data_IF_252699490158
#
_entry.id   IF_252699490158
#
_cell.length_a   1.000
_cell.length_b   1.000
_cell.length_c   1.000
_cell.angle_alpha   90.00
_cell.angle_beta   90.00
_cell.angle_gamma   90.00
#
_symmetry.space_group_name_H-M   'P 1'
#
loop_
_entity.id
_entity.type
_entity.pdbx_description
1 polymer ?
#
# COMPACT_ATOMS: atom_id res chain seq x y z
N UNK A 1 8.20 17.72 -45.37
CA UNK A 1 6.93 17.83 -44.52
C UNK A 1 5.90 16.11 -44.13
N UNK A 2 5.99 15.66 -42.76
CA UNK A 2 6.02 16.21 -41.76
C UNK A 2 7.07 16.12 -40.63
N UNK A 3 7.13 17.13 -39.76
CA UNK A 3 7.85 17.24 -38.44
C UNK A 3 7.48 16.30 -37.21
N UNK A 4 7.91 15.50 -36.44
CA UNK A 4 7.17 15.14 -35.48
C UNK A 4 8.16 15.22 -34.53
N UNK A 5 8.65 16.67 -33.74
CA UNK A 5 9.52 17.09 -33.01
C UNK A 5 8.55 16.90 -31.46
N UNK A 6 9.48 15.99 -31.08
CA UNK A 6 8.60 15.16 -29.74
C UNK A 6 9.28 16.05 -28.86
N UNK A 7 8.41 16.97 -27.84
CA UNK A 7 9.10 17.93 -26.41
C UNK A 7 9.09 16.99 -25.58
N UNK A 8 10.15 16.56 -24.65
CA UNK A 8 10.21 15.86 -23.45
C UNK A 8 9.82 17.08 -22.29
N UNK A 9 8.61 16.68 -21.97
CA UNK A 9 7.80 17.24 -20.61
C UNK A 9 8.28 16.69 -19.38
N UNK A 10 9.75 17.56 -19.45
CA UNK A 10 10.30 17.42 -17.46
C UNK A 10 8.71 18.28 -16.39
N UNK A 11 8.16 17.03 -16.21
CA UNK A 11 7.12 17.37 -14.77
C UNK A 11 8.65 17.50 -13.84
N UNK A 12 8.93 18.74 -13.42
CA UNK A 12 9.43 19.17 -12.61
C UNK A 12 8.61 19.64 -11.32
N UNK A 13 8.18 18.49 -10.71
CA UNK A 13 7.07 18.55 -9.57
C UNK A 13 8.55 19.01 -8.17
N UNK A 14 9.48 20.23 -8.34
CA UNK A 14 9.98 20.66 -7.32
C UNK A 14 8.79 21.88 -6.27
N UNK A 15 7.52 20.98 -6.29
CA UNK A 15 6.86 22.11 -5.15
C UNK A 15 7.78 22.54 -4.30
N UNK A 16 8.48 22.99 -3.82
CA UNK A 16 9.30 24.02 -2.83
C UNK A 16 7.78 24.62 -1.86
N UNK A 17 7.33 23.58 -0.98
CA UNK A 17 6.43 23.82 0.23
C UNK A 17 7.31 25.02 1.12
N UNK A 18 7.38 25.80 0.79
CA UNK A 18 7.78 27.19 1.78
C UNK A 18 7.18 26.76 2.85
N UNK A 19 7.12 25.97 3.29
CA UNK A 19 6.82 26.31 5.23
C UNK A 19 7.24 27.36 5.52
N UNK A 20 6.68 29.03 5.50
CA UNK A 20 6.91 29.88 6.22
C UNK A 20 6.39 29.57 7.26
N UNK A 21 7.48 28.38 8.12
CA UNK A 21 6.70 28.52 9.30
C UNK A 21 7.81 29.56 9.88
N UNK A 22 6.97 30.72 10.79
CA UNK A 22 6.68 32.25 11.03
C UNK A 22 7.72 31.70 12.77
N UNK A 23 8.90 32.21 12.76
CA UNK A 23 9.61 31.59 13.79
C UNK A 23 9.03 32.76 15.11
N UNK A 24 8.33 33.35 14.94
CA UNK A 24 7.58 34.88 15.86
C UNK A 24 6.52 34.68 16.95
N UNK A 25 6.47 33.04 16.87
CA UNK A 25 5.84 32.73 18.32
C UNK A 25 6.84 31.74 19.13
N UNK A 26 7.52 31.36 18.72
CA UNK A 26 8.21 30.54 19.85
C UNK A 26 9.53 30.97 20.74
N UNK A 27 9.47 32.36 20.36
CA UNK A 27 9.83 33.36 21.49
C UNK A 27 9.05 33.97 22.11
N UNK A 28 7.82 33.41 22.70
CA UNK A 28 7.06 34.39 23.61
C UNK A 28 7.71 33.25 24.52
N UNK A 29 8.73 33.68 25.39
CA UNK A 29 9.98 33.44 26.44
C UNK A 29 9.11 33.46 27.55
N UNK A 30 8.45 32.13 28.25
CA UNK A 30 7.63 32.09 28.87
C UNK A 30 8.85 32.75 30.38
N UNK A 31 8.76 33.91 30.42
CA UNK A 31 9.14 34.38 31.62
C UNK A 31 8.02 34.03 32.98
N UNK A 32 9.16 33.04 32.86
CA UNK A 32 8.36 32.14 34.08
C UNK A 32 8.47 33.27 35.26
N UNK A 33 7.29 33.51 35.61
CA UNK A 33 7.37 34.45 36.54
C UNK A 33 7.07 33.78 37.89
N UNK A 34 8.43 34.02 38.43
CA UNK A 34 8.89 33.14 39.25
C UNK A 34 7.84 33.97 40.48
N UNK A 35 7.44 33.06 41.33
CA UNK A 35 6.71 33.16 42.30
C UNK A 35 7.27 34.01 42.98
N UNK A 36 7.28 35.37 43.03
CA UNK A 36 7.80 36.28 44.16
C UNK A 36 6.80 36.16 45.15
N UNK A 37 7.56 35.39 45.88
CA UNK A 37 7.00 34.39 47.20
C UNK A 37 6.19 36.24 47.82
N UNK A 38 5.39 37.02 47.75
CA UNK A 38 4.52 37.74 48.13
C UNK A 38 4.63 37.73 49.84
N UNK A 39 5.68 38.09 50.18
CA UNK A 39 6.11 38.45 51.64
C UNK A 39 4.62 38.71 52.48
N UNK A 40 3.90 37.33 53.40
CA UNK A 40 2.81 37.30 53.90
C UNK A 40 2.57 38.58 54.78
N UNK A 41 3.28 39.51 54.85
CA UNK A 41 3.50 40.44 55.69
C UNK A 41 2.94 41.88 55.42
N UNK A 42 2.96 41.70 53.77
CA UNK A 42 2.29 42.68 52.56
C UNK A 42 1.20 42.93 52.51
N UNK A 43 0.48 41.43 52.33
CA UNK A 43 -0.87 41.25 52.15
C UNK A 43 -1.65 41.48 53.01
N UNK A 44 -1.14 40.82 54.24
CA UNK A 44 -1.88 41.45 55.64
C UNK A 44 -2.27 42.33 56.25
N UNK A 45 -0.83 43.15 55.92
CA UNK A 45 -1.05 44.94 56.35
C UNK A 45 -1.77 45.79 55.07
N UNK A 46 -2.42 45.46 54.31
CA UNK A 46 -3.05 45.49 53.04
C UNK A 46 -4.70 45.37 53.63
N UNK A 47 -4.59 43.87 54.13
CA UNK A 47 -5.75 43.74 54.67
C UNK A 47 -6.34 44.25 55.72
N UNK A 48 -5.36 44.64 56.86
CA UNK A 48 -5.33 45.50 57.69
C UNK A 48 -5.83 47.08 57.76
N UNK A 49 -5.37 47.50 56.55
CA UNK A 49 -5.81 49.12 56.45
C UNK A 49 -7.34 49.43 55.98
N UNK A 50 -7.75 48.15 55.04
CA UNK A 50 -8.69 48.61 54.40
C UNK A 50 -9.71 48.08 55.59
N UNK A 51 -9.60 46.98 56.75
CA UNK A 51 -10.73 46.39 57.60
C UNK A 51 -10.46 48.30 59.24
N UNK A 52 -9.54 48.68 59.04
CA UNK A 52 -9.74 50.14 59.79
C UNK A 52 -10.01 51.42 58.87
N UNK A 53 -9.86 51.34 58.08
CA UNK A 53 -10.99 51.90 57.13
C UNK A 53 -12.24 52.32 56.85
N UNK A 54 -12.84 50.92 56.87
CA UNK A 54 -14.17 50.59 56.54
C UNK A 54 -14.94 50.96 57.99
N UNK A 55 -13.98 50.79 59.11
CA UNK A 55 -14.35 50.73 60.33
C UNK A 55 -14.63 52.09 60.97
N UNK A 56 -13.79 53.29 60.25
CA UNK A 56 -13.90 54.63 60.54
C UNK A 56 -15.10 55.28 59.56
N UNK A 57 -15.32 54.78 58.36
CA UNK A 57 -16.28 55.46 57.74
C UNK A 57 -17.47 54.83 58.28
N UNK A 58 -17.33 53.46 58.75
CA UNK A 58 -18.83 52.93 59.44
C UNK A 58 -19.51 53.67 60.55
N UNK A 59 -18.07 53.81 61.34
CA UNK A 59 -18.25 54.82 62.72
C UNK A 59 -18.89 56.11 62.43
N UNK A 60 -18.24 56.85 61.49
CA UNK A 60 -18.77 58.50 60.74
C UNK A 60 -19.92 58.03 60.82
N UNK A 61 -20.19 56.94 59.51
CA UNK A 61 -21.69 56.90 59.21
C UNK A 61 -22.98 56.76 60.90
N UNK A 62 -22.11 55.78 61.41
CA UNK A 62 -23.21 55.94 62.80
C UNK A 62 -23.33 56.89 63.36
N UNK A 63 -22.15 57.73 63.95
CA UNK A 63 -22.38 59.01 64.24
C UNK A 63 -22.95 60.22 63.45
N UNK A 64 -23.27 60.16 62.38
CA UNK A 64 -23.71 61.17 61.27
C UNK A 64 -25.44 60.56 61.35
N UNK A 65 -25.90 59.77 61.54
CA UNK A 65 -27.48 59.11 61.71
C UNK A 65 -27.50 59.68 63.32
N UNK A 66 -26.60 59.13 64.24
CA UNK A 66 -26.73 59.85 65.75
C UNK A 66 -27.26 61.30 65.75
N UNK A 67 -26.29 62.33 65.25
CA UNK A 67 -26.24 63.39 65.23
C UNK A 67 -27.50 64.13 64.51
N UNK A 68 -28.01 63.39 63.71
CA UNK A 68 -29.08 63.98 62.19
C UNK A 68 -30.49 63.50 63.29
N UNK A 69 -30.21 62.47 63.90
CA UNK A 69 -31.82 62.20 65.09
C UNK A 69 -31.85 62.78 66.14
N UNK A 70 -30.36 63.48 66.57
CA UNK A 70 -30.60 64.74 67.94
C UNK A 70 -30.74 66.25 67.18
N UNK A 71 -30.64 66.53 65.98
CA UNK A 71 -31.02 67.50 65.15
C UNK A 71 -32.18 67.86 65.07
N UNK A 72 -32.89 66.64 65.01
CA UNK A 72 -34.74 66.37 64.57
C UNK A 72 -35.11 66.53 65.39
N UNK A 73 -34.53 66.19 67.08
CA UNK A 73 -35.24 66.17 67.80
C UNK A 73 -35.17 67.80 68.90
N UNK A 74 -34.17 68.76 68.39
CA UNK A 74 -34.53 69.92 68.45
C UNK A 74 -35.07 70.71 67.76
N UNK A 75 -34.95 70.78 66.33
CA UNK A 75 -35.82 71.39 65.39
C UNK A 75 -36.99 70.79 64.77
N UNK A 76 -38.09 71.53 64.45
CA UNK A 76 -39.27 70.59 64.12
C UNK A 76 -39.40 70.85 62.87
N UNK A 77 -38.28 70.83 62.00
CA UNK A 77 -38.69 71.64 60.53
C UNK A 77 -38.63 70.69 59.59
N UNK A 78 -39.55 70.32 58.75
CA UNK A 78 -39.91 69.03 58.10
C UNK A 78 -39.12 68.86 56.69
N UNK A 79 -38.36 69.57 56.43
CA UNK A 79 -37.06 70.21 55.76
C UNK A 79 -36.22 68.90 56.13
N UNK A 80 -35.58 68.93 57.21
CA UNK A 80 -34.98 67.86 57.90
C UNK A 80 -35.79 66.10 57.72
N UNK A 81 -36.51 65.75 58.29
CA UNK A 81 -37.14 64.49 57.33
C UNK A 81 -37.26 63.99 55.98
N UNK A 82 -36.91 65.25 55.49
CA UNK A 82 -36.65 64.45 53.43
C UNK A 82 -35.42 64.49 53.85
N UNK A 83 -34.59 65.00 53.91
CA UNK A 83 -32.48 64.89 54.16
C UNK A 83 -32.33 63.44 54.88
N UNK A 84 -32.75 63.41 55.86
CA UNK A 84 -32.72 62.39 56.62
C UNK A 84 -32.85 60.96 55.72
N UNK A 85 -34.27 60.94 54.96
CA UNK A 85 -34.57 59.73 54.52
C UNK A 85 -33.74 59.61 53.34
N UNK A 86 -33.68 60.71 52.58
CA UNK A 86 -32.74 60.76 51.54
C UNK A 86 -31.49 59.74 51.56
N UNK A 87 -30.86 60.52 53.00
CA UNK A 87 -29.53 60.11 53.28
C UNK A 87 -29.99 58.36 53.68
N UNK A 88 -30.65 57.79 54.22
CA UNK A 88 -30.65 56.75 54.21
C UNK A 88 -30.98 55.52 53.00
N UNK A 89 -31.81 56.76 52.22
CA UNK A 89 -32.20 55.52 51.11
C UNK A 89 -30.64 55.47 50.19
N UNK A 90 -29.79 56.34 49.98
CA UNK A 90 -28.60 56.34 49.26
C UNK A 90 -27.81 55.67 50.50
N UNK A 91 -27.58 55.44 51.73
CA UNK A 91 -26.48 54.38 52.36
C UNK A 91 -26.91 53.04 51.81
N UNK A 92 -28.00 52.86 52.02
CA UNK A 92 -28.51 51.47 51.52
C UNK A 92 -28.31 51.13 50.48
N UNK A 93 -28.63 51.96 49.12
CA UNK A 93 -28.08 52.20 47.93
C UNK A 93 -27.00 51.99 47.39
N UNK A 94 -25.75 51.93 48.60
CA UNK A 94 -24.20 52.23 48.10
C UNK A 94 -23.93 50.47 48.62
N UNK A 95 -24.62 50.26 50.06
CA UNK A 95 -24.49 49.31 50.28
C UNK A 95 -24.40 47.63 49.60
N UNK A 96 -25.93 48.20 49.13
CA UNK A 96 -26.32 47.76 47.66
C UNK A 96 -24.84 46.96 46.70
N UNK A 97 -24.61 48.16 45.63
CA UNK A 97 -23.65 48.32 45.07
C UNK A 97 -22.21 47.53 45.50
N UNK A 98 -22.18 48.27 46.76
CA UNK A 98 -20.82 47.40 47.16
C UNK A 98 -20.85 45.97 47.13
N UNK A 99 -22.19 45.40 47.04
CA UNK A 99 -21.98 44.23 47.79
C UNK A 99 -22.17 42.92 46.12
N UNK A 100 -22.44 44.11 44.78
CA UNK A 100 -22.35 43.53 43.68
C UNK A 100 -20.94 43.55 43.34
N UNK A 101 -20.47 44.27 43.78
CA UNK A 101 -19.22 44.60 43.23
C UNK A 101 -17.95 43.70 44.02
N UNK A 102 -18.31 43.41 44.95
CA UNK A 102 -17.62 42.29 45.45
C UNK A 102 -18.00 40.88 45.13
N UNK A 103 -18.94 40.95 44.34
CA UNK A 103 -18.95 39.86 43.11
C UNK A 103 -17.78 39.55 42.10
N UNK A 104 -16.70 40.65 42.23
CA UNK A 104 -15.50 40.81 41.18
C UNK A 104 -13.90 40.34 41.56
N UNK A 105 -13.83 39.29 42.54
CA UNK A 105 -12.58 38.06 42.42
C UNK A 105 -13.07 37.52 41.18
N UNK A 106 -14.15 37.35 40.53
CA UNK A 106 -13.88 37.04 39.25
C UNK A 106 -13.56 37.12 38.19
N UNK A 107 -12.60 38.37 38.05
CA UNK A 107 -11.51 38.69 37.45
C UNK A 107 -10.05 38.03 37.72
N UNK A 108 -9.50 37.75 38.82
CA UNK A 108 -8.89 36.82 39.42
C UNK A 108 -8.90 35.29 38.55
N UNK A 109 -10.33 35.21 39.00
CA UNK A 109 -10.96 33.49 39.11
C UNK A 109 -10.88 33.30 37.55
N UNK A 110 -11.18 34.24 36.88
CA UNK A 110 -11.72 34.11 35.05
C UNK A 110 -10.00 34.42 34.31
N UNK A 111 -9.46 34.86 35.15
CA UNK A 111 -7.95 34.97 34.39
C UNK A 111 -7.08 33.73 34.66
N UNK A 112 -7.46 32.80 36.06
CA UNK A 112 -6.89 31.56 36.25
C UNK A 112 -7.47 30.84 35.62
N UNK A 113 -8.50 30.76 35.48
CA UNK A 113 -9.38 29.75 34.64
C UNK A 113 -8.73 29.66 33.26
N UNK A 114 -8.35 31.40 32.60
CA UNK A 114 -8.00 31.34 31.33
C UNK A 114 -6.69 30.22 31.37
N UNK A 115 -6.06 30.84 32.08
CA UNK A 115 -4.35 30.36 32.43
C UNK A 115 -4.65 29.01 31.94
N UNK A 116 -5.36 28.20 33.14
CA UNK A 116 -5.32 26.73 32.92
C UNK A 116 -6.02 26.19 31.44
N UNK A 117 -6.82 27.04 30.90
CA UNK A 117 -7.86 26.53 29.33
C UNK A 117 -6.46 26.94 28.11
N UNK A 118 -5.77 28.03 28.10
CA UNK A 118 -4.38 27.93 27.56
C UNK A 118 -3.46 26.86 27.61
N UNK A 119 -3.17 25.95 29.02
CA UNK A 119 -1.66 25.30 29.28
C UNK A 119 -2.96 23.67 28.67
N UNK A 120 -4.33 23.96 28.90
CA UNK A 120 -5.23 22.27 28.54
C UNK A 120 -4.73 22.70 27.17
N UNK A 121 -5.15 23.67 26.48
CA UNK A 121 -4.98 23.61 24.77
C UNK A 121 -3.64 23.57 24.42
N UNK A 122 -2.93 24.52 24.97
CA UNK A 122 -1.54 24.11 24.59
C UNK A 122 -0.82 22.59 24.73
N UNK A 123 -1.08 21.51 25.44
CA UNK A 123 -1.02 20.42 25.56
C UNK A 123 -1.93 19.52 24.77
N UNK A 124 -3.22 19.87 23.98
CA UNK A 124 -3.78 19.41 23.36
C UNK A 124 -3.40 19.76 21.94
N UNK A 125 -2.67 20.72 21.83
CA UNK A 125 -2.00 21.18 20.45
C UNK A 125 -0.88 20.37 20.43
N UNK A 126 -0.05 19.90 21.39
CA UNK A 126 1.21 19.12 21.10
C UNK A 126 0.81 17.94 21.43
N UNK A 127 -0.27 17.43 21.70
CA UNK A 127 -1.09 16.02 21.38
C UNK A 127 -0.90 15.68 19.96
N UNK A 128 -1.89 16.57 19.42
CA UNK A 128 -2.44 16.90 17.99
C UNK A 128 -0.84 16.50 16.92
N UNK A 129 0.16 17.78 17.63
CA UNK A 129 1.34 17.92 16.93
C UNK A 129 1.71 16.66 16.61
N UNK A 130 2.23 16.00 17.43
CA UNK A 130 2.63 14.30 17.64
C UNK A 130 1.96 12.99 17.14
N UNK A 131 0.59 13.50 17.10
CA UNK A 131 -0.40 12.25 16.02
C UNK A 131 -0.12 12.87 14.69
N UNK A 132 -0.13 14.08 14.56
CA UNK A 132 -0.03 14.19 12.90
C UNK A 132 1.77 13.96 12.57
N UNK A 133 2.61 14.32 13.58
CA UNK A 133 3.67 13.46 12.51
C UNK A 133 4.33 12.23 12.65
N UNK A 134 3.08 11.33 13.20
CA UNK A 134 3.08 9.47 13.83
C UNK A 134 2.40 9.94 12.40
N UNK A 135 1.46 9.88 12.07
CA UNK A 135 0.70 9.43 10.92
C UNK A 135 1.31 10.14 9.68
N UNK A 136 2.59 10.77 9.44
CA UNK A 136 3.41 11.53 8.79
C UNK A 136 4.01 10.43 8.42
N UNK A 137 4.70 9.70 9.31
CA UNK A 137 5.68 8.13 9.87
C UNK A 137 4.81 6.97 8.85
N UNK A 138 3.70 6.76 9.45
CA UNK A 138 2.97 5.77 8.74
C UNK A 138 2.61 5.60 7.47
N UNK A 139 2.46 7.07 7.12
CA UNK A 139 2.12 7.10 5.51
C UNK A 139 3.43 6.84 4.83
N UNK A 140 4.51 7.57 5.14
CA UNK A 140 5.87 7.35 4.70
C UNK A 140 6.38 5.79 4.31
N UNK A 141 6.27 5.06 5.12
CA UNK A 141 6.50 3.78 5.31
C UNK A 141 5.47 3.06 4.18
N UNK A 142 4.06 3.42 4.61
CA UNK A 142 2.94 2.69 3.15
C UNK A 142 3.71 3.29 1.67
N UNK A 143 4.05 4.25 1.48
CA UNK A 143 4.49 4.79 0.23
C UNK A 143 5.79 3.93 -0.39
N UNK A 144 6.63 3.53 0.65
CA UNK A 144 7.63 2.89 0.73
C UNK A 144 7.44 1.33 0.66
N UNK A 145 6.46 0.46 1.42
CA UNK A 145 5.86 -0.96 0.85
C UNK A 145 5.74 -0.40 -0.35
N UNK A 146 4.09 0.33 -0.94
CA UNK A 146 4.52 0.51 -2.19
C UNK A 146 4.62 0.38 -3.20
N UNK A 147 6.01 1.13 -3.58
CA UNK A 147 7.41 1.03 -4.17
C UNK A 147 7.95 -0.03 -4.44
N UNK A 148 7.86 -0.84 -3.08
CA UNK A 148 8.73 -2.57 -3.05
C UNK A 148 7.47 -3.20 -3.73
N UNK A 149 6.37 -2.76 -3.49
CA UNK A 149 4.99 -3.84 -4.53
C UNK A 149 4.90 -3.34 -5.64
N UNK A 150 5.02 -2.49 -6.21
CA UNK A 150 5.66 -1.85 -7.83
C UNK A 150 6.27 -2.63 -8.33
N UNK A 151 8.16 -2.61 -7.35
CA UNK A 151 8.99 -3.34 -7.70
C UNK A 151 8.72 -4.58 -8.41
N UNK A 152 8.26 -5.22 -7.26
CA UNK A 152 8.08 -6.71 -7.28
C UNK A 152 6.78 -7.24 -8.28
N UNK A 153 5.80 -6.37 -8.47
CA UNK A 153 5.01 -6.40 -9.60
C UNK A 153 5.57 -6.80 -11.13
N UNK A 154 6.78 -5.61 -11.29
CA UNK A 154 7.40 -5.64 -12.33
C UNK A 154 8.53 -6.42 -12.81
N UNK A 155 9.31 -7.32 -11.32
CA UNK A 155 9.68 -7.85 -11.82
C UNK A 155 9.25 -9.43 -12.08
N UNK A 156 7.91 -9.70 -11.36
CA UNK A 156 7.32 -10.76 -11.33
C UNK A 156 6.57 -10.61 -12.82
N UNK A 157 6.07 -9.56 -13.22
CA UNK A 157 6.04 -9.66 -14.67
C UNK A 157 6.83 -9.81 -15.45
N UNK A 158 8.18 -9.24 -15.92
CA UNK A 158 9.41 -9.75 -16.02
C UNK A 158 10.01 -11.41 -16.28
N UNK A 159 9.68 -12.29 -15.07
CA UNK A 159 9.70 -13.48 -14.88
C UNK A 159 8.83 -14.39 -15.69
N UNK A 160 7.79 -13.86 -15.73
CA UNK A 160 6.34 -14.39 -16.61
C UNK A 160 6.81 -14.78 -17.95
N UNK A 161 7.05 -13.62 -18.86
CA UNK A 161 7.44 -13.02 -20.08
C UNK A 161 8.76 -13.96 -20.23
N UNK A 162 9.66 -13.76 -19.34
CA UNK A 162 10.65 -15.36 -19.50
C UNK A 162 10.61 -16.48 -19.44
N UNK A 163 9.44 -16.99 -18.45
CA UNK A 163 9.16 -18.10 -18.57
C UNK A 163 8.19 -18.73 -19.89
N UNK A 164 7.30 -17.70 -20.33
CA UNK A 164 6.56 -18.46 -21.30
C UNK A 164 7.73 -18.11 -22.31
N UNK A 165 8.64 -17.55 -23.05
CA UNK A 165 9.98 -17.90 -23.40
C UNK A 165 10.73 -19.07 -23.67
N UNK A 166 10.49 -19.15 -22.56
CA UNK A 166 11.31 -20.54 -21.94
C UNK A 166 10.83 -21.55 -22.55
N UNK A 167 9.84 -21.75 -22.27
CA UNK A 167 8.49 -22.69 -22.84
C UNK A 167 8.45 -23.18 -24.17
N UNK A 168 8.35 -21.53 -24.78
CA UNK A 168 8.17 -21.38 -26.30
C UNK A 168 9.51 -22.24 -26.85
N UNK A 169 10.83 -21.76 -26.45
CA UNK A 169 12.27 -22.26 -26.83
C UNK A 169 12.16 -23.92 -26.64
N UNK A 170 12.11 -24.21 -25.13
CA UNK A 170 11.71 -25.62 -25.04
C UNK A 170 10.81 -26.67 -25.88
N UNK A 171 9.80 -25.97 -26.37
CA UNK A 171 8.74 -26.63 -27.40
C UNK A 171 9.29 -26.86 -28.37
N UNK A 172 10.26 -25.71 -29.30
CA UNK A 172 10.84 -25.81 -30.31
C UNK A 172 12.00 -26.84 -30.24
N UNK A 173 12.40 -26.70 -29.12
CA UNK A 173 13.86 -27.47 -29.22
C UNK A 173 13.33 -29.61 -28.91
N UNK A 174 12.47 -29.39 -28.68
CA UNK A 174 11.58 -30.66 -28.27
C UNK A 174 10.90 -31.08 -29.83
N UNK A 175 10.18 -30.17 -30.44
CA UNK A 175 10.21 -30.54 -31.70
C UNK A 175 11.20 -30.79 -32.75
N UNK A 176 12.05 -30.04 -32.47
CA UNK A 176 13.46 -30.44 -33.57
C UNK A 176 14.04 -31.86 -32.99
N UNK A 177 14.40 -32.26 -31.47
CA UNK A 177 14.73 -33.35 -31.03
C UNK A 177 14.12 -34.54 -31.89
N UNK A 178 12.76 -34.57 -32.01
CA UNK A 178 11.91 -35.48 -31.97
C UNK A 178 11.94 -35.77 -33.95
N UNK A 179 12.31 -34.38 -34.35
CA UNK A 179 12.25 -34.30 -35.81
C UNK A 179 13.95 -35.13 -36.22
N UNK A 180 14.64 -35.24 -35.65
CA UNK A 180 15.92 -35.61 -35.31
C UNK A 180 15.75 -37.36 -35.24
N UNK A 181 14.88 -37.39 -34.35
CA UNK A 181 14.79 -39.02 -34.11
C UNK A 181 14.12 -39.72 -34.80
N UNK A 182 12.81 -39.21 -35.65
CA UNK A 182 12.15 -39.77 -36.80
C UNK A 182 13.28 -39.73 -37.83
N UNK A 183 14.34 -38.77 -38.15
CA UNK A 183 15.46 -39.02 -39.42
C UNK A 183 16.47 -39.72 -38.90
N UNK A 184 16.74 -40.54 -37.78
CA UNK A 184 17.44 -41.14 -37.60
C UNK A 184 17.25 -42.68 -37.54
N UNK A 185 15.78 -42.57 -37.38
CA UNK A 185 14.66 -44.01 -37.21
C UNK A 185 14.67 -44.01 -38.95
N UNK A 186 14.27 -43.58 -39.34
CA UNK A 186 14.02 -43.71 -40.96
C UNK A 186 15.70 -43.91 -41.55
N UNK A 187 16.39 -43.34 -41.21
CA UNK A 187 18.31 -43.64 -41.53
C UNK A 187 18.29 -45.21 -41.62
N UNK A 188 17.97 -45.60 -40.13
CA UNK A 188 17.98 -47.44 -39.77
C UNK A 188 17.06 -48.03 -40.27
N UNK A 189 16.24 -47.47 -40.56
CA UNK A 189 14.99 -48.60 -41.72
C UNK A 189 15.65 -48.58 -43.15
N UNK A 190 16.52 -47.60 -43.59
CA UNK A 190 16.79 -47.56 -45.04
C UNK A 190 17.95 -48.62 -44.85
N UNK A 191 18.79 -48.70 -44.12
CA UNK A 191 19.97 -49.47 -43.71
C UNK A 191 19.28 -50.81 -43.85
N UNK A 192 18.55 -51.38 -42.91
CA UNK A 192 18.02 -52.86 -42.88
C UNK A 192 17.72 -53.05 -44.20
N UNK A 193 16.51 -52.13 -44.84
CA UNK A 193 16.11 -52.33 -46.70
C UNK A 193 16.86 -52.73 -47.43
N UNK A 194 17.77 -51.91 -47.67
CA UNK A 194 19.32 -51.65 -48.09
C UNK A 194 20.18 -52.91 -48.37
N UNK A 195 20.10 -53.32 -47.26
CA UNK A 195 20.83 -54.42 -46.93
C UNK A 195 20.19 -55.89 -46.58
N UNK A 196 19.06 -56.07 -46.84
CA UNK A 196 18.01 -57.00 -47.31
C UNK A 196 17.96 -57.10 -48.83
N UNK A 197 18.11 -56.34 -49.60
CA UNK A 197 18.46 -56.67 -51.47
C UNK A 197 19.80 -56.85 -51.37
N UNK A 198 20.44 -57.83 -51.43
CA UNK A 198 21.43 -58.46 -51.72
C UNK A 198 21.68 -59.16 -53.22
N UNK A 199 20.98 -58.79 -53.74
CA UNK A 199 20.60 -59.29 -55.63
C UNK A 199 20.29 -57.71 -56.63
N UNK A 200 20.50 -56.67 -55.96
CA UNK A 200 20.97 -55.53 -56.83
C UNK A 200 19.76 -55.50 -57.78
N UNK A 201 18.59 -56.12 -57.82
CA UNK A 201 17.45 -56.41 -58.70
C UNK A 201 16.84 -55.35 -58.19
N UNK A 202 16.53 -54.53 -57.26
CA UNK A 202 15.81 -53.74 -55.99
C UNK A 202 14.33 -54.48 -55.99
N UNK A 203 14.01 -56.26 -56.13
CA UNK A 203 12.88 -56.87 -55.68
C UNK A 203 13.35 -57.64 -54.58
N UNK A 204 12.22 -57.74 -53.97
CA UNK A 204 12.36 -58.64 -52.40
C UNK A 204 11.71 -59.98 -52.70
N UNK A 205 12.12 -61.04 -52.54
CA UNK A 205 11.73 -62.28 -52.79
C UNK A 205 11.19 -62.81 -51.15
N UNK A 206 10.17 -63.83 -51.39
CA UNK A 206 9.72 -63.82 -49.89
C UNK A 206 10.30 -63.95 -48.85
N UNK A 207 11.60 -64.66 -49.25
CA UNK A 207 12.51 -64.67 -47.82
C UNK A 207 13.63 -63.89 -47.45
N UNK A 208 13.25 -62.85 -48.92
CA UNK A 208 14.35 -61.46 -47.67
C UNK A 208 13.46 -60.38 -47.19
N UNK A 209 11.87 -60.57 -47.32
CA UNK A 209 10.27 -59.80 -46.74
C UNK A 209 11.05 -60.26 -45.40
N UNK A 210 10.76 -61.40 -45.02
CA UNK A 210 11.01 -61.77 -43.53
C UNK A 210 12.07 -61.74 -43.18
N UNK A 211 13.30 -61.94 -43.65
CA UNK A 211 14.69 -61.22 -42.79
C UNK A 211 14.44 -59.43 -42.80
N UNK A 212 13.89 -59.16 -43.53
CA UNK A 212 13.96 -57.96 -43.28
C UNK A 212 13.00 -57.37 -42.07
N UNK A 213 11.98 -58.11 -42.17
CA UNK A 213 11.50 -57.99 -41.18
C UNK A 213 11.47 -58.27 -39.48
N UNK A 214 12.55 -59.52 -39.50
CA UNK A 214 13.29 -60.04 -38.39
C UNK A 214 14.23 -58.63 -38.29
N UNK A 215 15.26 -58.00 -38.70
CA UNK A 215 16.11 -56.95 -38.57
C UNK A 215 15.22 -55.88 -37.62
N UNK A 216 14.03 -55.48 -38.73
CA UNK A 216 13.36 -54.11 -38.59
C UNK A 216 12.73 -54.39 -36.82
N UNK A 217 11.74 -55.38 -36.56
CA UNK A 217 12.10 -55.87 -34.85
C UNK A 217 13.18 -55.80 -34.29
N UNK A 218 14.37 -55.86 -34.51
CA UNK A 218 15.46 -55.72 -33.39
C UNK A 218 15.80 -54.23 -33.23
N UNK A 219 14.90 -53.38 -34.16
CA UNK A 219 15.27 -51.87 -34.02
C UNK A 219 14.40 -51.62 -32.09
N UNK A 220 15.33 -50.63 -31.64
CA UNK A 220 14.67 -50.82 -30.04
C UNK A 220 13.81 -49.77 -30.38
N UNK A 221 13.96 -48.56 -31.18
CA UNK A 221 13.06 -47.59 -31.38
C UNK A 221 11.65 -48.16 -31.82
N UNK A 222 11.84 -48.95 -32.71
CA UNK A 222 10.22 -49.01 -33.25
C UNK A 222 9.35 -50.09 -33.12
N UNK A 223 8.17 -49.90 -33.11
CA UNK A 223 7.24 -50.84 -33.11
C UNK A 223 6.35 -51.44 -34.71
N UNK A 224 6.87 -52.58 -34.82
CA UNK A 224 6.26 -52.67 -35.73
C UNK A 224 5.06 -54.28 -36.11
N UNK A 225 4.09 -53.70 -36.43
CA UNK A 225 2.75 -54.79 -37.04
C UNK A 225 3.05 -55.34 -37.97
N UNK A 226 3.14 -56.65 -37.68
CA UNK A 226 4.37 -57.70 -38.70
C UNK A 226 2.91 -57.96 -39.86
N UNK A 227 1.55 -58.76 -39.14
CA UNK A 227 0.32 -58.67 -39.66
C UNK A 227 -0.23 -57.82 -40.96
N UNK A 228 -0.04 -56.39 -40.40
CA UNK A 228 -0.28 -55.14 -41.54
C UNK A 228 0.63 -54.70 -42.56
N UNK A 229 2.13 -54.71 -41.59
CA UNK A 229 2.98 -54.30 -42.74
C UNK A 229 2.98 -55.84 -43.89
N UNK A 230 2.79 -57.46 -44.00
CA UNK A 230 2.38 -58.41 -45.02
C UNK A 230 1.15 -57.88 -45.50
N UNK A 231 0.12 -57.31 -45.14
CA UNK A 231 -1.01 -57.20 -45.58
C UNK A 231 -1.18 -55.93 -46.76
N UNK A 232 0.19 -54.76 -46.63
CA UNK A 232 0.08 -54.32 -47.06
C UNK A 232 0.73 -54.17 -48.47
N UNK A 233 1.99 -55.34 -47.78
CA UNK A 233 2.98 -55.64 -49.15
C UNK A 233 2.26 -56.67 -50.33
N UNK A 234 1.49 -57.32 -49.26
CA UNK A 234 0.54 -58.12 -50.32
C UNK A 234 -0.51 -57.30 -50.98
N UNK A 235 -1.16 -56.25 -50.76
CA UNK A 235 -1.73 -55.38 -51.59
C UNK A 235 -1.27 -54.42 -53.04
N UNK A 236 0.20 -54.61 -52.74
CA UNK A 236 1.10 -54.13 -54.15
C UNK A 236 1.10 -55.45 -54.96
N UNK A 237 0.60 -55.90 -55.51
CA UNK A 237 1.08 -56.75 -56.41
C UNK A 237 2.28 -57.28 -57.07
N UNK A 238 2.05 -58.56 -57.19
CA UNK A 238 3.73 -58.98 -57.24
C UNK A 238 4.98 -58.26 -57.82
N UNK A 239 4.11 -57.58 -59.26
CA UNK A 239 5.04 -56.84 -60.12
C UNK A 239 5.97 -55.70 -59.26
N UNK A 240 5.02 -55.17 -58.56
CA UNK A 240 6.05 -54.12 -57.52
C UNK A 240 6.30 -54.19 -56.54
N UNK A 241 6.79 -55.60 -56.01
CA UNK A 241 7.53 -55.39 -54.53
C UNK A 241 9.03 -54.52 -54.61
N UNK A 242 8.86 -53.87 -55.01
CA UNK A 242 9.90 -52.65 -55.19
C UNK A 242 10.20 -52.15 -53.89
N UNK A 243 11.61 -51.41 -53.84
CA UNK A 243 12.26 -50.84 -53.05
C UNK A 243 11.30 -49.46 -52.26
N UNK A 244 11.01 -48.75 -53.33
CA UNK A 244 10.21 -47.44 -53.47
C UNK A 244 8.39 -47.79 -53.03
N UNK A 245 8.23 -49.33 -53.16
CA UNK A 245 7.06 -48.87 -52.27
C UNK A 245 7.38 -48.87 -50.72
N UNK A 246 8.31 -49.69 -50.41
CA UNK A 246 8.49 -49.87 -48.97
C UNK A 246 8.64 -48.45 -48.41
N UNK A 247 9.85 -47.72 -49.18
CA UNK A 247 10.14 -46.28 -49.20
C UNK A 247 8.50 -46.06 -48.69
N UNK A 248 7.84 -45.25 -49.57
CA UNK A 248 6.70 -44.92 -49.46
C UNK A 248 5.92 -45.25 -48.14
N UNK A 249 5.92 -46.70 -47.84
CA UNK A 249 5.42 -46.89 -46.43
C UNK A 249 6.28 -46.94 -45.39
N UNK A 250 7.66 -46.70 -45.56
CA UNK A 250 8.43 -45.91 -44.11
C UNK A 250 8.48 -44.52 -43.95
N UNK A 251 8.08 -43.68 -44.85
CA UNK A 251 7.46 -42.46 -44.81
C UNK A 251 6.11 -41.70 -44.40
N UNK A 252 5.37 -43.20 -44.00
CA UNK A 252 4.17 -42.96 -43.16
C UNK A 252 4.45 -42.67 -41.61
N UNK A 253 6.00 -42.70 -41.86
CA UNK A 253 6.44 -42.29 -40.04
C UNK A 253 6.55 -41.14 -39.86
N UNK A 254 7.32 -40.14 -40.82
CA UNK A 254 7.17 -38.78 -40.80
C UNK A 254 6.09 -37.76 -41.04
N UNK A 255 4.62 -38.64 -41.26
CA UNK A 255 3.33 -38.24 -42.23
C UNK A 255 2.49 -37.81 -40.81
N UNK A 256 1.99 -36.69 -40.64
CA UNK A 256 1.13 -36.19 -39.66
C UNK A 256 -0.12 -36.68 -40.00
N UNK A 257 -0.71 -36.60 -40.91
CA UNK A 257 -2.00 -37.17 -41.27
C UNK A 257 -2.80 -38.56 -41.46
N UNK A 258 -1.51 -39.34 -41.40
CA UNK A 258 -1.80 -40.84 -41.69
C UNK A 258 -2.64 -41.13 -39.98
N UNK A 259 -3.73 -41.43 -40.23
CA UNK A 259 -4.88 -41.93 -38.97
C UNK A 259 -3.92 -42.98 -38.17
N UNK A 260 -4.46 -43.33 -37.23
CA UNK A 260 -3.89 -44.89 -36.20
C UNK A 260 -3.66 -45.47 -36.41
N UNK A 261 -5.24 -45.82 -37.21
CA UNK A 261 -5.17 -47.03 -37.82
C UNK A 261 -4.72 -47.58 -38.91
N UNK A 262 -4.12 -46.54 -39.28
CA UNK A 262 -3.42 -47.19 -40.64
C UNK A 262 -1.62 -47.20 -40.60
N UNK A 263 -1.07 -46.82 -39.67
CA UNK A 263 -0.25 -47.20 -38.83
C UNK A 263 0.57 -48.48 -38.87
N UNK A 264 1.48 -48.70 -39.64
CA UNK A 264 2.36 -49.77 -40.04
C UNK A 264 3.53 -50.05 -38.82
N UNK A 265 3.68 -48.85 -38.61
CA UNK A 265 4.99 -48.20 -37.42
C UNK A 265 5.07 -47.26 -36.87
N UNK A 266 4.99 -47.80 -35.10
CA UNK A 266 4.86 -46.96 -34.15
C UNK A 266 6.32 -46.62 -33.24
N UNK A 267 6.70 -45.62 -33.15
CA UNK A 267 7.67 -45.25 -32.70
C UNK A 267 7.41 -45.58 -30.94
N UNK A 268 8.01 -46.56 -30.08
CA UNK A 268 8.32 -46.53 -28.75
C UNK A 268 8.06 -45.49 -27.90
N UNK A 269 7.38 -45.60 -27.12
CA UNK A 269 7.23 -44.51 -25.81
C UNK A 269 8.47 -44.42 -25.25
N UNK A 270 9.00 -46.10 -24.85
CA UNK A 270 10.71 -46.08 -24.03
C UNK A 270 11.57 -45.14 -24.84
N UNK A 271 11.63 -44.83 -26.81
CA UNK A 271 12.44 -44.18 -27.01
C UNK A 271 12.45 -42.40 -27.04
N UNK A 272 11.49 -42.02 -26.46
CA UNK A 272 11.09 -40.48 -26.06
C UNK A 272 11.28 -40.58 -24.61
N UNK A 273 11.57 -41.51 -23.58
CA UNK A 273 12.32 -41.03 -22.45
C UNK A 273 14.25 -40.99 -22.28
N UNK A 274 14.34 -41.62 -23.39
CA UNK A 274 15.75 -41.11 -23.34
C UNK A 274 15.98 -39.83 -23.71
N UNK A 275 15.19 -38.95 -24.23
CA UNK A 275 15.69 -37.40 -24.68
C UNK A 275 15.43 -36.81 -23.21
#
# INVERSE_FOLDING_TARGET
MMDMKSEPTAVNNDEKSTTTANPRLADIEMQDGGEEEEDPKRRSMFEARRTTFTRIIQGGAIAAIVVNILAMALEWSWIMFFAGLCGVALGGGVIYYQKELRGEDTLRTVHNDLRHKVNDFSQENEKLTGTVTQLQGEVTQLKETEKKLDKLAREQGVTVAKLSDLVKTNKQTLALMKANLEADVLASMMDVVLNADRCEDNTFTDRGIQGMILRLKMLPTIEMDEARFKAKLETIKEEKRQISAIFNLMQQISQKDVSEEDRVFKLSDNAMDRV
#
